data_IF_800605584591
#
_entry.id   IF_800605584591
#
_cell.length_a   1.000
_cell.length_b   1.000
_cell.length_c   1.000
_cell.angle_alpha   90.00
_cell.angle_beta   90.00
_cell.angle_gamma   90.00
#
_symmetry.space_group_name_H-M   'P 1'
#
loop_
_entity.id
_entity.type
_entity.pdbx_description
1 polymer ?
#
# COMPACT_ATOMS: atom_id res chain seq x y z
N UNK A 1 -11.86 1.49 2.73
CA UNK A 1 -10.95 0.24 3.68
C UNK A 1 -9.58 0.50 5.04
N UNK A 2 -9.37 1.45 4.40
CA UNK A 2 -7.62 2.19 5.05
C UNK A 2 -8.02 2.16 6.68
N UNK A 3 -9.18 2.85 7.21
CA UNK A 3 -9.48 2.75 8.61
C UNK A 3 -9.45 1.74 9.05
N UNK A 4 -9.71 0.18 8.50
CA UNK A 4 -9.70 -0.77 9.13
C UNK A 4 -7.93 -1.25 9.95
N UNK A 5 -6.72 -0.95 9.00
CA UNK A 5 -5.77 -1.01 9.27
C UNK A 5 -4.62 -0.15 10.46
N UNK A 6 -3.78 -0.95 10.82
CA UNK A 6 -3.38 -0.20 11.63
C UNK A 6 -2.12 0.64 11.20
N UNK A 7 -1.42 1.68 11.35
CA UNK A 7 -0.51 3.26 10.85
C UNK A 7 0.60 2.10 10.45
N UNK A 8 1.02 1.00 10.71
CA UNK A 8 2.08 0.23 10.12
C UNK A 8 1.67 -0.55 9.33
N UNK A 9 0.29 -1.00 8.65
CA UNK A 9 -0.16 -1.59 7.74
C UNK A 9 -0.70 -0.56 6.93
N UNK A 10 -1.05 0.34 7.31
CA UNK A 10 -1.80 1.54 6.29
C UNK A 10 -0.43 2.08 5.51
N UNK A 11 0.69 2.18 5.93
CA UNK A 11 2.49 2.46 5.52
C UNK A 11 2.56 1.97 4.30
N UNK A 12 2.44 0.63 5.04
CA UNK A 12 2.89 -0.73 3.61
C UNK A 12 2.05 -0.55 2.04
N UNK A 13 0.84 -0.65 2.76
CA UNK A 13 -0.41 -0.67 1.61
C UNK A 13 -0.61 0.41 0.94
N UNK A 14 -0.03 1.59 1.17
CA UNK A 14 -0.29 2.96 0.55
C UNK A 14 1.23 2.64 -0.52
N UNK A 15 2.33 2.48 -0.11
CA UNK A 15 3.60 1.77 -0.64
C UNK A 15 3.49 0.92 -1.60
N UNK A 16 2.55 0.35 -1.48
CA UNK A 16 2.14 -0.87 -2.62
C UNK A 16 1.31 -0.59 -3.76
N UNK A 17 0.74 0.27 -3.24
CA UNK A 17 -0.39 1.04 -4.68
C UNK A 17 0.23 2.37 -5.42
N UNK A 18 1.66 2.67 -4.81
CA UNK A 18 2.79 3.24 -5.70
C UNK A 18 3.69 2.56 -6.31
N UNK A 19 3.02 0.91 -6.21
CA UNK A 19 3.71 -0.29 -7.44
C UNK A 19 4.99 -0.79 -6.77
N UNK A 20 5.46 -0.38 -5.17
CA UNK A 20 6.75 -0.61 -4.90
C UNK A 20 6.40 -2.40 -4.52
N UNK A 21 7.54 -3.08 -4.86
CA UNK A 21 7.85 -4.57 -4.15
C UNK A 21 8.13 -4.37 -2.84
N UNK A 22 8.22 -5.78 -2.02
CA UNK A 22 8.20 -5.47 -0.80
C UNK A 22 9.66 -5.32 -0.33
N UNK A 23 10.77 -5.78 -1.40
CA UNK A 23 12.34 -5.50 -1.24
C UNK A 23 11.65 -3.70 -0.84
N UNK A 24 11.47 -3.21 -1.97
CA UNK A 24 11.51 -1.23 -1.80
C UNK A 24 10.95 -1.10 -0.54
N UNK A 25 9.73 -1.28 -0.84
CA UNK A 25 9.00 -0.90 0.65
C UNK A 25 9.76 -1.40 2.13
N UNK A 26 10.27 -2.55 2.10
CA UNK A 26 11.65 -2.45 3.12
C UNK A 26 12.56 -1.46 3.18
N UNK A 27 13.08 -1.37 2.52
CA UNK A 27 14.08 -0.36 2.47
C UNK A 27 13.53 1.06 2.49
N UNK A 28 12.76 1.88 2.36
CA UNK A 28 11.68 2.87 2.70
C UNK A 28 11.01 3.15 3.99
N UNK A 29 11.11 1.65 4.43
CA UNK A 29 10.50 2.26 5.71
C UNK A 29 11.52 1.49 6.74
N UNK A 30 12.70 0.94 6.33
CA UNK A 30 14.07 0.82 7.40
C UNK A 30 13.40 -0.56 8.06
N UNK A 31 12.93 -0.98 7.42
CA UNK A 31 12.39 -2.87 8.05
C UNK A 31 12.58 -3.48 7.27
N UNK A 32 12.30 -5.13 7.95
CA UNK A 32 13.18 -6.34 7.34
C UNK A 32 11.90 -6.61 6.03
N UNK A 33 12.01 -7.63 5.11
CA UNK A 33 11.37 -8.04 3.98
C UNK A 33 10.07 -8.74 4.52
N UNK A 34 10.78 -9.48 5.89
CA UNK A 34 9.82 -10.69 6.76
C UNK A 34 8.84 -9.48 6.84
N UNK A 35 8.84 -8.46 7.96
CA UNK A 35 8.12 -8.03 8.56
C UNK A 35 7.07 -6.84 7.78
N UNK A 36 7.59 -6.30 6.59
CA UNK A 36 6.70 -5.94 5.39
C UNK A 36 5.63 -7.25 4.90
N UNK A 37 5.90 -8.06 4.57
CA UNK A 37 5.26 -9.27 4.73
C UNK A 37 4.11 -9.79 5.72
N UNK A 38 4.67 -9.69 6.97
CA UNK A 38 3.58 -9.75 8.27
C UNK A 38 2.75 -8.55 7.90
N UNK A 39 3.00 -7.29 7.56
CA UNK A 39 2.00 -6.40 7.55
C UNK A 39 0.93 -6.69 6.64
N UNK A 40 1.90 -7.40 5.04
CA UNK A 40 0.91 -7.49 4.46
C UNK A 40 -0.50 -9.10 4.57
N UNK A 41 -0.27 -9.90 5.43
CA UNK A 41 -0.42 -10.58 5.92
C UNK A 41 -2.01 -10.39 6.93
N UNK A 42 -1.17 -9.52 7.59
CA UNK A 42 -2.17 -8.48 8.73
C UNK A 42 -3.37 -7.88 8.15
N UNK A 43 -2.75 -7.24 7.34
CA UNK A 43 -4.07 -6.30 6.13
C UNK A 43 -4.57 -6.99 5.64
N UNK A 44 -4.19 -8.25 4.66
CA UNK A 44 -5.07 -9.26 4.20
C UNK A 44 -6.12 -10.01 4.96
N UNK A 45 -5.88 -10.33 6.33
CA UNK A 45 -7.03 -10.77 7.02
C UNK A 45 -7.99 -9.77 8.36
N UNK A 46 -7.38 -8.60 7.80
CA UNK A 46 -8.76 -7.46 8.65
C UNK A 46 -9.40 -6.63 7.65
N UNK A 47 -8.83 -6.80 6.09
CA UNK A 47 -9.17 -6.27 4.63
C UNK A 47 -10.49 -7.26 4.45
N UNK A 48 -10.30 -8.82 4.80
CA UNK A 48 -10.79 -9.93 4.44
C UNK A 48 -10.60 -10.16 2.61
N UNK A 49 -9.10 -9.68 2.12
CA UNK A 49 -9.19 -9.83 0.96
C UNK A 49 -7.89 -11.63 1.01
N UNK A 50 -8.32 -11.73 0.32
CA UNK A 50 -7.46 -13.12 0.03
C UNK A 50 -6.12 -13.16 -0.76
N UNK A 51 -5.84 -11.74 -1.58
CA UNK A 51 -4.44 -11.98 -1.82
C UNK A 51 -4.34 -10.56 -2.00
N UNK A 52 -2.92 -9.92 -2.53
CA UNK A 52 -2.48 -8.36 -2.40
C UNK A 52 -2.80 -7.70 -3.59
N UNK A 53 -3.60 -8.59 -4.76
CA UNK A 53 -4.08 -8.07 -6.11
C UNK A 53 -5.74 -7.24 -5.40
N UNK A 54 -6.25 -8.24 -4.96
CA UNK A 54 -7.84 -8.06 -4.19
C UNK A 54 -7.50 -6.64 -3.02
N UNK A 55 -6.90 -6.83 -2.40
CA UNK A 55 -6.33 -5.62 -1.20
C UNK A 55 -5.94 -4.42 -1.85
N UNK A 56 -5.31 -4.50 -3.25
CA UNK A 56 -4.71 -3.08 -4.08
C UNK A 56 -5.85 -2.17 -4.85
N UNK A 57 -7.20 -3.76 -5.30
CA UNK A 57 -8.24 -3.01 -6.00
C UNK A 57 -9.36 -2.80 -5.60
N UNK A 58 -9.40 -3.36 -3.80
CA UNK A 58 -10.22 -2.83 -3.00
C UNK A 58 -10.24 -1.19 -2.68
N UNK A 59 -9.34 -1.01 -2.77
CA UNK A 59 -8.49 0.01 -2.19
C UNK A 59 -8.98 0.91 -3.16
N UNK A 60 -8.53 0.98 -4.20
CA UNK A 60 -8.57 2.03 -5.56
C UNK A 60 -10.19 2.07 -5.77
N UNK A 61 -11.08 0.82 -5.69
CA UNK A 61 -12.37 0.77 -6.12
C UNK A 61 -13.30 1.66 -4.94
N UNK A 62 -12.53 1.79 -3.58
CA UNK A 62 -13.13 2.51 -2.37
C UNK A 62 -13.31 3.90 -2.26
N UNK A 63 -12.51 4.17 -3.32
CA UNK A 63 -12.37 5.80 -3.59
C UNK A 63 -11.45 6.26 -2.32
N UNK A 64 -10.83 5.75 -1.86
CA UNK A 64 -10.24 5.75 -0.34
C UNK A 64 -9.68 7.52 -0.22
N UNK A 65 -10.01 8.61 0.11
CA UNK A 65 -9.61 9.94 0.26
C UNK A 65 -8.29 10.33 0.43
N UNK A 66 -7.25 9.45 0.92
CA UNK A 66 -6.07 9.25 1.29
C UNK A 66 -4.93 8.84 -0.06
N UNK A 67 -5.72 8.13 -1.07
CA UNK A 67 -5.19 7.29 -2.37
C UNK A 67 -5.45 9.19 -3.50
N UNK A 68 -6.24 10.04 -3.35
CA UNK A 68 -6.85 11.22 -4.24
C UNK A 68 -5.56 11.93 -3.79
N UNK A 69 -4.97 12.10 -2.36
CA UNK A 69 -4.51 13.24 -1.58
C UNK A 69 -2.92 13.07 -2.56
N UNK A 70 -2.19 11.51 -2.54
CA UNK A 70 -1.07 11.15 -2.80
C UNK A 70 -0.92 10.94 -4.75
N UNK A 71 -2.15 11.07 -5.44
CA UNK A 71 -2.09 10.72 -6.67
C UNK A 71 -1.85 12.59 -7.32
N UNK A 72 -1.85 13.68 -6.77
CA UNK A 72 -1.59 14.71 -6.97
C UNK A 72 -0.57 15.35 -6.78
N UNK A 73 0.70 14.46 -6.53
CA UNK A 73 1.80 14.38 -6.25
C UNK A 73 3.27 14.25 -7.66
N UNK A 74 2.91 13.49 -7.89
CA UNK A 74 3.68 12.39 -9.67
C UNK A 74 2.78 12.19 -10.24
N UNK A 75 3.28 13.32 -11.38
CA UNK A 75 3.39 13.16 -12.63
C UNK A 75 4.12 13.81 -13.04
N UNK A 76 5.45 13.66 -12.64
CA UNK A 76 6.84 14.38 -13.51
C UNK A 76 6.73 13.88 -14.93
N UNK A 77 6.81 15.18 -16.21
CA UNK A 77 6.61 14.59 -17.11
C UNK A 77 7.93 13.97 -17.82
N UNK A 78 7.29 12.73 -18.18
CA UNK A 78 9.07 12.28 -19.17
C UNK A 78 9.89 13.29 -20.22
N UNK A 79 10.88 13.67 -19.74
CA UNK A 79 11.88 14.72 -20.32
C UNK A 79 11.91 14.05 -21.95
N UNK A 80 11.71 15.15 -22.89
CA UNK A 80 11.87 14.89 -24.58
C UNK A 80 13.22 14.79 -24.44
#
# INVERSE_FOLDING_TARGET
MLNLLTPAEQRVVLLLLEGLNNRAIAKRLVISHRTVECHISRALRKSGCRNRLELVLGLIRDGDPALNRQAAGTMQPMPA
#
